data_IF_395080107244
#
_entry.id   IF_395080107244
#
_cell.length_a   1.000
_cell.length_b   1.000
_cell.length_c   1.000
_cell.angle_alpha   90.00
_cell.angle_beta   90.00
_cell.angle_gamma   90.00
#
_symmetry.space_group_name_H-M   'P 1'
#
loop_
_entity.id
_entity.type
_entity.pdbx_description
1 polymer ?
#
# COMPACT_ATOMS: atom_id res chain seq x y z
N UNK A 1 34.66 -8.19 -56.54
CA UNK A 1 33.33 -7.76 -55.95
C UNK A 1 33.04 -6.56 -55.16
N UNK A 2 31.95 -5.59 -56.04
CA UNK A 2 31.82 -4.49 -55.20
C UNK A 2 31.01 -5.35 -54.31
N UNK A 3 29.87 -4.55 -53.22
CA UNK A 3 29.46 -2.74 -53.08
C UNK A 3 29.22 -3.36 -51.52
N UNK A 4 29.74 -2.18 -50.57
CA UNK A 4 29.40 -0.66 -50.19
C UNK A 4 30.06 0.15 -49.79
N UNK A 5 30.78 0.91 -50.83
CA UNK A 5 31.50 2.39 -50.08
C UNK A 5 30.61 3.12 -49.70
N UNK A 6 30.38 4.06 -49.04
CA UNK A 6 30.12 4.76 -48.58
C UNK A 6 30.95 5.98 -48.58
N UNK A 7 31.44 7.12 -49.79
CA UNK A 7 32.03 8.32 -50.11
C UNK A 7 31.43 9.32 -48.88
N UNK A 8 32.32 9.96 -47.81
CA UNK A 8 31.84 11.55 -47.55
C UNK A 8 31.76 12.38 -48.91
N UNK A 9 31.16 13.27 -49.13
CA UNK A 9 30.79 14.13 -50.44
C UNK A 9 31.44 15.10 -50.33
N UNK A 10 31.46 15.82 -48.87
CA UNK A 10 32.16 16.96 -48.47
C UNK A 10 33.28 16.92 -47.32
N UNK A 11 34.50 17.68 -48.44
CA UNK A 11 35.49 17.82 -47.66
C UNK A 11 35.78 19.28 -47.29
N UNK A 12 35.11 19.23 -45.72
CA UNK A 12 35.55 20.35 -44.80
C UNK A 12 36.37 19.76 -43.55
N UNK A 13 37.88 19.66 -43.79
CA UNK A 13 38.25 19.86 -42.49
C UNK A 13 38.23 20.75 -41.54
N UNK A 14 37.35 20.97 -40.37
CA UNK A 14 38.33 21.47 -38.93
C UNK A 14 37.24 22.01 -37.99
N UNK A 15 38.10 21.66 -37.35
CA UNK A 15 37.75 22.01 -35.71
C UNK A 15 37.27 21.58 -34.69
N UNK A 16 37.84 20.65 -34.28
CA UNK A 16 37.31 20.33 -32.74
C UNK A 16 37.38 21.21 -31.69
N UNK A 17 37.54 22.43 -32.17
CA UNK A 17 37.84 23.63 -30.50
C UNK A 17 36.77 24.50 -30.50
N UNK A 18 35.37 24.66 -31.50
CA UNK A 18 34.44 25.92 -31.55
C UNK A 18 33.35 25.59 -30.40
N UNK A 19 33.70 24.47 -29.69
CA UNK A 19 32.45 24.35 -28.85
C UNK A 19 32.83 24.60 -27.44
N UNK A 20 34.06 24.86 -27.11
CA UNK A 20 34.38 25.16 -25.62
C UNK A 20 33.65 26.53 -25.31
N UNK A 21 32.90 27.03 -25.99
CA UNK A 21 32.41 29.09 -26.02
C UNK A 21 30.71 28.86 -25.35
N UNK A 22 30.18 27.65 -25.50
CA UNK A 22 28.48 28.33 -25.23
C UNK A 22 27.96 26.73 -23.96
N UNK A 23 28.53 26.52 -23.04
CA UNK A 23 28.31 25.41 -22.03
C UNK A 23 27.11 26.44 -21.02
N UNK A 24 26.71 27.42 -21.18
CA UNK A 24 25.79 28.35 -20.10
C UNK A 24 24.12 27.34 -21.07
N UNK A 25 23.81 27.24 -22.13
CA UNK A 25 22.15 27.16 -21.83
C UNK A 25 21.99 25.58 -22.68
N UNK A 26 22.16 24.78 -21.46
CA UNK A 26 21.91 23.09 -21.53
C UNK A 26 21.09 23.13 -20.99
N UNK A 27 19.69 23.21 -21.75
CA UNK A 27 18.08 22.86 -21.19
C UNK A 27 18.50 21.62 -20.44
N UNK A 28 18.02 21.55 -19.10
CA UNK A 28 17.99 20.15 -18.71
C UNK A 28 17.25 19.12 -19.78
N UNK A 29 17.77 17.80 -19.57
CA UNK A 29 16.58 17.14 -20.36
C UNK A 29 15.36 16.76 -19.81
N UNK A 30 14.38 17.10 -19.98
CA UNK A 30 13.01 16.84 -19.70
C UNK A 30 13.29 15.20 -19.56
N UNK A 31 13.25 15.16 -18.01
CA UNK A 31 13.18 13.75 -17.56
C UNK A 31 11.81 13.16 -18.84
N UNK A 32 11.92 11.87 -19.13
CA UNK A 32 10.55 11.37 -19.74
C UNK A 32 10.00 11.24 -18.53
N UNK A 33 8.22 11.32 -18.74
CA UNK A 33 7.35 10.81 -17.49
C UNK A 33 7.70 9.46 -17.66
N UNK A 34 7.96 8.87 -16.55
CA UNK A 34 7.73 7.42 -16.50
C UNK A 34 6.49 6.95 -17.03
N UNK A 35 6.20 6.26 -18.38
CA UNK A 35 5.04 5.75 -18.46
C UNK A 35 3.83 5.06 -17.72
N UNK A 36 2.84 5.08 -16.73
CA UNK A 36 2.18 4.40 -15.66
C UNK A 36 0.85 5.31 -15.02
N UNK A 37 0.86 4.75 -14.05
CA UNK A 37 -0.06 5.40 -12.85
C UNK A 37 0.65 5.75 -11.76
N UNK A 38 0.05 7.05 -11.20
CA UNK A 38 0.90 7.82 -9.93
C UNK A 38 0.35 7.34 -9.23
N UNK A 39 0.91 7.38 -7.42
CA UNK A 39 0.20 7.75 -6.50
C UNK A 39 -0.98 7.98 -5.82
N UNK A 40 -1.27 9.64 -6.84
CA UNK A 40 -2.97 9.74 -6.65
C UNK A 40 -3.65 9.11 -7.48
N UNK A 41 -2.76 8.79 -8.70
CA UNK A 41 -4.18 8.22 -9.66
C UNK A 41 -4.28 6.47 -8.93
N UNK A 42 -3.52 5.89 -8.56
CA UNK A 42 -3.94 4.50 -7.45
C UNK A 42 -4.85 4.93 -6.18
N UNK A 43 -4.54 6.03 -5.65
CA UNK A 43 -5.10 6.30 -4.31
C UNK A 43 -6.73 6.56 -4.96
N UNK A 44 -7.00 7.49 -6.22
CA UNK A 44 -8.30 7.43 -6.46
C UNK A 44 -8.79 6.54 -7.03
N UNK A 45 -8.13 5.26 -7.45
CA UNK A 45 -8.95 3.93 -8.42
C UNK A 45 -9.36 3.21 -7.30
N UNK A 46 -8.60 3.16 -5.91
CA UNK A 46 -8.50 3.14 -4.58
C UNK A 46 -10.06 3.25 -3.90
N UNK A 47 -9.81 4.62 -3.82
CA UNK A 47 -11.22 5.67 -3.23
C UNK A 47 -12.51 4.72 -4.01
N UNK A 48 -12.70 5.04 -5.33
CA UNK A 48 -13.57 4.67 -6.17
C UNK A 48 -14.31 3.43 -5.93
N UNK A 49 -13.04 2.36 -5.90
CA UNK A 49 -13.70 1.15 -5.29
C UNK A 49 -14.27 0.81 -4.20
N UNK A 50 -13.56 1.68 -3.26
CA UNK A 50 -14.09 1.49 -2.10
C UNK A 50 -15.11 2.22 -1.58
N UNK A 51 -15.65 3.29 -2.36
CA UNK A 51 -16.66 3.96 -2.14
C UNK A 51 -18.07 3.28 -3.15
N UNK A 52 -17.76 2.28 -3.72
CA UNK A 52 -18.62 1.28 -4.73
C UNK A 52 -18.94 0.54 -3.69
N UNK A 53 -18.11 -0.38 -3.22
CA UNK A 53 -17.79 -1.71 -2.14
C UNK A 53 -18.88 -1.15 -1.17
N UNK A 54 -18.73 -0.23 -0.40
CA UNK A 54 -19.38 0.24 0.56
C UNK A 54 -20.83 0.97 0.91
N UNK A 55 -20.94 1.58 -0.81
CA UNK A 55 -22.03 1.42 -1.22
C UNK A 55 -23.33 0.35 -1.42
N UNK A 56 -22.26 -0.53 -1.92
CA UNK A 56 -23.40 -2.21 -2.38
C UNK A 56 -23.62 -2.86 -1.00
N UNK A 57 -22.13 -2.77 0.18
CA UNK A 57 -22.87 -3.08 1.42
C UNK A 57 -23.87 -2.70 2.35
N UNK A 58 -23.72 -0.92 2.42
CA UNK A 58 -24.28 -0.28 2.94
C UNK A 58 -26.12 -0.40 2.69
N UNK A 59 -25.82 0.59 1.70
CA UNK A 59 -27.40 1.24 1.09
C UNK A 59 -27.96 -0.08 0.03
N UNK A 60 -27.24 -0.97 -0.64
CA UNK A 60 -27.87 -1.62 -1.35
C UNK A 60 -28.45 -3.08 -0.36
N UNK A 61 -27.52 -3.56 0.20
CA UNK A 61 -27.76 -4.07 1.33
C UNK A 61 -29.02 -3.88 2.58
N UNK A 62 -29.20 -2.96 2.47
CA UNK A 62 -30.61 -2.27 3.25
C UNK A 62 -31.19 -2.25 2.49
N UNK A 63 -31.91 -2.54 1.20
CA UNK A 63 -32.89 -2.02 0.76
C UNK A 63 -33.06 -3.45 0.24
N UNK A 64 -32.14 -4.90 0.78
CA UNK A 64 -32.80 -6.38 0.38
C UNK A 64 -34.00 -6.51 1.50
N UNK A 65 -35.14 -7.57 1.01
CA UNK A 65 -35.93 -8.14 1.93
C UNK A 65 -35.14 -9.13 3.05
N UNK A 66 -35.81 -8.73 4.15
CA UNK A 66 -35.69 -9.94 5.42
C UNK A 66 -35.32 -11.51 5.00
N UNK A 67 -36.25 -11.67 4.23
CA UNK A 67 -36.14 -13.38 3.54
C UNK A 67 -35.05 -13.42 2.15
N UNK A 68 -34.06 -14.25 2.33
CA UNK A 68 -33.11 -14.33 1.38
C UNK A 68 -33.98 -15.00 -0.20
N UNK A 69 -34.86 -15.45 0.03
CA UNK A 69 -35.55 -16.33 -0.80
C UNK A 69 -36.71 -14.97 -1.52
N UNK A 70 -36.96 -13.84 -0.82
CA UNK A 70 -37.76 -12.86 -1.76
C UNK A 70 -36.75 -11.65 -2.12
N UNK A 71 -35.74 -12.13 -2.17
CA UNK A 71 -34.08 -11.06 -3.02
C UNK A 71 -34.49 -11.29 -4.31
N UNK A 72 -34.36 -10.37 -4.73
CA UNK A 72 -34.59 -10.52 -6.32
C UNK A 72 -33.12 -10.99 -6.81
N UNK A 73 -32.87 -11.40 -8.12
CA UNK A 73 -31.53 -11.65 -8.65
C UNK A 73 -30.16 -10.14 -8.88
N UNK A 74 -31.22 -9.59 -9.47
CA UNK A 74 -30.28 -8.29 -9.99
C UNK A 74 -29.74 -7.74 -8.46
N UNK A 75 -30.83 -7.66 -7.49
CA UNK A 75 -29.69 -6.74 -6.35
C UNK A 75 -28.78 -7.53 -5.63
N UNK A 76 -29.07 -8.70 -5.61
CA UNK A 76 -27.82 -9.57 -5.41
C UNK A 76 -26.93 -9.53 -5.78
N UNK A 77 -27.20 -9.59 -7.13
CA UNK A 77 -25.78 -9.68 -8.34
C UNK A 77 -24.86 -8.65 -8.80
N UNK A 78 -25.78 -6.73 -8.01
CA UNK A 78 -25.04 -5.83 -7.75
C UNK A 78 -24.29 -5.86 -6.42
N UNK A 79 -24.47 -6.15 -5.54
CA UNK A 79 -23.98 -6.35 -4.59
C UNK A 79 -22.87 -7.24 -4.68
N UNK A 80 -22.61 -8.35 -5.18
CA UNK A 80 -21.72 -9.10 -5.64
C UNK A 80 -20.70 -8.00 -5.90
N UNK A 81 -20.93 -7.14 -6.99
CA UNK A 81 -20.26 -6.18 -7.92
C UNK A 81 -19.19 -5.20 -7.01
N UNK A 82 -20.39 -4.93 -5.90
CA UNK A 82 -19.66 -4.17 -5.54
C UNK A 82 -18.94 -4.46 -4.32
N UNK A 83 -19.08 -5.66 -3.55
CA UNK A 83 -18.19 -6.47 -3.27
C UNK A 83 -16.49 -6.68 -3.49
N UNK A 84 -16.68 -6.98 -5.46
CA UNK A 84 -15.39 -7.61 -5.99
C UNK A 84 -14.93 -5.78 -6.21
N UNK A 85 -15.65 -4.73 -6.42
CA UNK A 85 -14.91 -3.67 -6.26
C UNK A 85 -14.16 -2.98 -4.83
N UNK A 86 -15.01 -3.68 -3.62
CA UNK A 86 -14.14 -3.18 -2.33
C UNK A 86 -12.56 -4.54 -2.32
N UNK A 87 -13.15 -5.60 -2.81
CA UNK A 87 -11.90 -6.29 -2.80
C UNK A 87 -10.62 -5.84 -4.28
N UNK A 88 -11.12 -5.67 -4.97
CA UNK A 88 -9.84 -4.90 -5.92
C UNK A 88 -9.06 -3.77 -5.42
N UNK A 89 -9.83 -3.01 -4.11
CA UNK A 89 -9.06 -2.15 -3.38
C UNK A 89 -8.14 -2.47 -2.86
N UNK A 90 -7.82 -3.48 -2.01
CA UNK A 90 -7.05 -4.01 -0.93
C UNK A 90 -5.98 -3.75 -1.28
N UNK A 91 -5.38 -4.67 -2.22
CA UNK A 91 -3.99 -4.67 -2.83
C UNK A 91 -3.17 -3.36 -3.14
N UNK A 92 -4.55 -2.31 -3.72
CA UNK A 92 -3.93 -0.96 -3.74
C UNK A 92 -3.65 -0.58 -2.40
N UNK A 93 -4.68 -0.19 -1.86
CA UNK A 93 -4.25 0.42 -0.43
C UNK A 93 -3.15 -0.67 0.28
N UNK A 94 -2.71 -1.71 0.63
CA UNK A 94 -1.55 -2.35 0.90
C UNK A 94 -0.28 -1.63 -0.32
N UNK A 95 -0.49 -1.60 -1.46
CA UNK A 95 0.75 -1.35 -2.01
C UNK A 95 1.19 0.34 -1.52
N UNK A 96 -0.14 1.38 -1.25
CA UNK A 96 -0.18 2.50 -1.16
C UNK A 96 0.61 2.79 0.30
N UNK A 97 0.36 2.01 1.05
CA UNK A 97 0.87 1.99 2.79
C UNK A 97 2.13 1.85 2.48
N UNK A 98 2.52 0.98 1.89
CA UNK A 98 4.15 0.06 1.55
C UNK A 98 4.80 1.35 1.00
N UNK A 99 4.52 1.94 -0.09
CA UNK A 99 5.50 3.25 -0.56
C UNK A 99 5.08 4.11 0.47
N UNK A 100 4.24 4.75 0.70
CA UNK A 100 4.52 5.93 2.01
C UNK A 100 5.26 5.44 2.85
N UNK A 101 5.20 4.14 3.58
CA UNK A 101 6.21 4.12 4.62
C UNK A 101 7.32 3.89 4.26
N UNK A 102 7.65 3.39 2.50
CA UNK A 102 9.17 3.83 2.56
C UNK A 102 9.89 5.00 1.68
N UNK A 103 9.21 5.86 1.74
CA UNK A 103 8.81 7.28 1.63
C UNK A 103 9.48 7.94 3.03
N UNK A 104 8.75 7.99 3.73
CA UNK A 104 8.80 8.52 5.12
C UNK A 104 10.39 7.88 5.88
N UNK A 105 10.30 6.68 5.71
CA UNK A 105 11.62 6.48 6.34
C UNK A 105 13.20 6.22 5.41
N UNK A 106 13.07 7.09 4.35
CA UNK A 106 14.16 7.21 3.18
C UNK A 106 15.00 5.72 2.21
N UNK A 107 14.10 4.41 2.14
CA UNK A 107 14.84 3.47 1.45
C UNK A 107 14.49 3.44 0.15
N UNK A 108 14.11 4.65 -0.57
CA UNK A 108 13.66 4.76 -2.23
C UNK A 108 15.31 5.62 -2.46
N UNK A 109 16.17 6.01 -1.54
CA UNK A 109 17.25 6.72 -2.11
C UNK A 109 18.72 5.77 -2.03
N UNK A 110 18.34 4.60 -1.33
CA UNK A 110 19.42 3.61 -0.87
C UNK A 110 19.80 2.03 -1.82
N UNK A 111 18.60 2.53 -2.64
CA UNK A 111 18.24 1.14 -3.29
C UNK A 111 18.73 0.83 -5.23
N UNK A 112 19.74 1.83 -5.28
CA UNK A 112 20.39 1.76 -6.33
C UNK A 112 21.17 0.92 -6.21
N UNK A 113 21.28 -0.61 -6.36
CA UNK A 113 22.64 -1.43 -6.46
C UNK A 113 22.96 -0.59 -7.63
N UNK A 114 24.96 -0.49 -7.02
CA UNK A 114 25.79 -0.37 -8.40
C UNK A 114 25.86 -1.60 -8.90
N UNK A 115 25.30 -1.12 -10.11
CA UNK A 115 25.93 -2.67 -11.17
C UNK A 115 27.07 -2.95 -11.57
N UNK A 116 27.33 -3.71 -10.68
CA UNK A 116 28.44 -4.95 -11.00
C UNK A 116 28.32 -4.79 -12.51
N UNK A 117 29.37 -4.28 -12.74
CA UNK A 117 29.94 -4.13 -14.31
C UNK A 117 30.70 -5.27 -14.08
N UNK A 118 30.01 -6.32 -14.60
CA UNK A 118 31.16 -7.75 -15.15
C UNK A 118 31.24 -7.53 -16.38
N UNK A 119 32.07 -6.85 -16.61
CA UNK A 119 33.16 -6.40 -17.93
C UNK A 119 34.63 -5.64 -18.09
N UNK A 120 35.67 -6.56 -17.71
CA UNK A 120 37.24 -6.18 -17.55
C UNK A 120 37.42 -5.44 -18.79
N UNK A 121 37.30 -4.32 -17.75
CA UNK A 121 38.94 -2.84 -18.86
C UNK A 121 39.24 -2.34 -17.56
N UNK A 122 40.62 -2.50 -17.19
CA UNK A 122 41.62 -1.34 -16.68
C UNK A 122 41.40 -0.20 -17.68
N UNK A 123 41.46 0.53 -17.58
CA UNK A 123 41.62 1.89 -18.37
C UNK A 123 41.32 3.33 -18.10
N UNK A 124 42.93 3.88 -17.81
CA UNK A 124 42.45 5.40 -17.11
C UNK A 124 40.78 6.27 -17.55
N UNK A 125 40.45 6.24 -16.59
CA UNK A 125 39.47 7.81 -16.71
C UNK A 125 39.20 8.23 -15.24
N UNK A 126 40.11 9.61 -15.09
CA UNK A 126 40.58 10.28 -13.99
C UNK A 126 38.84 10.18 -13.05
N UNK A 127 39.46 10.29 -12.00
CA UNK A 127 38.39 11.01 -10.84
C UNK A 127 37.69 12.32 -11.08
N UNK A 128 36.52 11.90 -11.20
CA UNK A 128 35.35 12.45 -11.36
C UNK A 128 35.05 12.87 -9.45
N UNK A 129 35.08 14.21 -9.08
CA UNK A 129 35.07 13.74 -7.92
C UNK A 129 33.85 13.79 -6.90
N UNK A 130 33.22 12.45 -6.38
CA UNK A 130 31.91 12.24 -6.39
C UNK A 130 32.05 12.96 -5.06
N UNK A 131 32.58 13.84 -4.70
CA UNK A 131 32.92 14.88 -3.05
C UNK A 131 32.20 16.17 -2.84
N UNK A 132 31.40 16.17 -4.00
CA UNK A 132 30.62 17.95 -4.13
C UNK A 132 29.48 17.85 -3.17
N UNK A 133 28.51 16.72 -3.19
CA UNK A 133 27.18 16.82 -2.39
C UNK A 133 27.30 15.76 -1.34
N UNK A 134 27.96 15.60 -0.43
CA UNK A 134 28.22 15.08 0.53
C UNK A 134 28.14 15.24 1.65
N UNK A 135 28.28 16.57 2.03
CA UNK A 135 28.16 17.22 2.96
C UNK A 135 26.27 18.39 2.91
N UNK A 136 25.88 17.91 2.42
CA UNK A 136 24.22 18.47 2.70
C UNK A 136 22.95 17.71 3.26
N UNK A 137 23.27 16.46 3.61
CA UNK A 137 22.63 15.59 3.99
C UNK A 137 23.40 14.77 5.49
N UNK A 138 24.57 15.15 5.66
CA UNK A 138 25.33 14.98 6.64
C UNK A 138 23.86 14.81 8.12
N UNK A 139 23.38 15.71 7.99
CA UNK A 139 22.01 15.93 9.04
C UNK A 139 20.74 15.64 9.06
N UNK A 140 20.37 14.95 7.98
CA UNK A 140 19.05 14.59 7.29
C UNK A 140 18.36 13.35 8.95
N UNK A 141 18.05 14.31 9.79
CA UNK A 141 17.35 12.98 10.76
C UNK A 141 16.93 12.14 11.01
N UNK A 142 16.80 10.47 10.94
CA UNK A 142 16.20 9.47 10.65
C UNK A 142 14.65 9.63 11.01
N UNK A 143 14.26 9.87 9.86
CA UNK A 143 12.54 9.93 9.99
C UNK A 143 12.35 8.94 10.42
N UNK A 144 11.15 8.51 11.39
CA UNK A 144 10.83 7.35 11.96
C UNK A 144 9.33 7.33 11.51
N UNK A 145 8.96 5.93 10.59
CA UNK A 145 7.56 6.12 10.27
C UNK A 145 6.30 5.69 10.81
N UNK A 146 6.58 6.67 12.43
CA UNK A 146 5.68 7.02 13.16
C UNK A 146 4.82 7.73 13.01
N UNK A 147 5.49 9.05 12.10
CA UNK A 147 4.27 9.92 11.76
C UNK A 147 2.82 8.94 10.48
N UNK A 148 3.60 8.41 9.84
CA UNK A 148 2.37 7.39 9.27
C UNK A 148 1.65 6.57 10.01
N UNK A 149 1.93 5.86 11.25
CA UNK A 149 1.15 5.49 11.72
C UNK A 149 0.14 5.94 12.79
N UNK A 150 0.64 7.07 13.17
CA UNK A 150 -0.31 7.95 14.14
C UNK A 150 -1.34 8.31 13.32
N UNK A 151 -0.73 9.12 11.83
CA UNK A 151 -1.97 9.27 10.88
C UNK A 151 -3.28 8.08 10.58
N UNK A 152 -2.50 6.95 10.28
CA UNK A 152 -3.82 5.68 10.09
C UNK A 152 -4.13 5.68 11.57
N UNK A 153 -3.96 5.62 12.86
CA UNK A 153 -4.24 5.47 13.98
C UNK A 153 -5.61 6.47 14.62
N UNK A 154 -5.47 7.90 13.95
CA UNK A 154 -6.34 8.40 14.75
C UNK A 154 -7.43 8.42 13.18
N UNK A 155 -7.06 8.33 11.48
CA UNK A 155 -7.84 7.59 10.88
C UNK A 155 -8.97 6.66 11.19
N UNK A 156 -8.20 5.85 12.04
CA UNK A 156 -9.30 4.72 12.40
C UNK A 156 -9.81 4.85 13.31
N UNK A 157 -9.50 5.37 14.51
CA UNK A 157 -10.38 5.63 15.50
C UNK A 157 -11.43 7.15 15.03
N UNK A 158 -11.58 7.67 14.03
CA UNK A 158 -12.71 8.68 13.44
C UNK A 158 -13.24 8.02 12.40
N UNK A 159 -12.97 6.60 12.09
CA UNK A 159 -13.55 6.01 11.25
C UNK A 159 -14.36 4.67 11.84
N UNK A 160 -14.30 4.72 13.32
CA UNK A 160 -15.23 3.77 13.63
C UNK A 160 -16.62 3.92 13.79
N UNK A 161 -17.40 5.22 13.99
CA UNK A 161 -18.50 5.82 14.14
C UNK A 161 -18.79 5.14 12.80
N UNK A 162 -18.55 5.92 11.63
CA UNK A 162 -18.88 6.21 10.52
C UNK A 162 -19.06 4.59 9.93
N UNK A 163 -18.00 3.53 10.14
CA UNK A 163 -18.05 2.57 9.88
C UNK A 163 -19.35 1.68 10.40
N UNK A 164 -19.42 1.89 11.87
CA UNK A 164 -20.43 1.06 12.29
C UNK A 164 -21.72 1.24 12.14
N UNK A 165 -22.11 2.70 11.53
CA UNK A 165 -23.43 3.03 10.96
C UNK A 165 -23.53 2.99 9.63
N UNK A 166 -22.16 2.34 8.59
CA UNK A 166 -22.16 1.65 7.19
C UNK A 166 -22.60 0.34 7.58
N UNK A 167 -21.77 -0.75 8.58
CA UNK A 167 -22.58 -1.90 8.67
C UNK A 167 -23.16 -2.49 9.49
N UNK A 168 -23.97 -1.98 10.83
CA UNK A 168 -24.89 -2.15 11.24
C UNK A 168 -25.70 -3.40 11.12
N UNK A 169 -26.47 -2.99 9.80
CA UNK A 169 -27.33 -3.99 9.12
C UNK A 169 -27.04 -5.47 8.85
N UNK A 170 -26.02 -5.22 8.48
CA UNK A 170 -24.98 -6.08 7.39
C UNK A 170 -25.04 -7.10 8.90
N UNK A 171 -24.09 -6.48 10.45
CA UNK A 171 -23.95 -7.30 11.63
C UNK A 171 -25.49 -7.88 12.19
N UNK A 172 -26.65 -7.30 12.15
CA UNK A 172 -27.93 -7.85 12.92
C UNK A 172 -28.07 -9.25 11.80
N UNK A 173 -28.25 -9.05 11.08
CA UNK A 173 -28.32 -11.15 10.22
C UNK A 173 -27.04 -11.91 10.26
N UNK A 174 -25.71 -11.12 10.63
CA UNK A 174 -24.72 -11.89 10.93
C UNK A 174 -24.61 -13.00 12.59
N UNK A 175 -25.65 -12.46 13.42
CA UNK A 175 -25.58 -12.39 14.74
C UNK A 175 -24.80 -13.82 15.25
N UNK A 176 -23.56 -12.97 16.23
CA UNK A 176 -22.72 -14.25 15.91
C UNK A 176 -22.53 -14.55 17.90
N UNK A 177 -23.49 -15.41 17.92
CA UNK A 177 -23.62 -16.10 19.47
C UNK A 177 -22.80 -17.24 19.20
N UNK A 178 -21.51 -17.20 18.48
CA UNK A 178 -20.36 -18.44 18.18
C UNK A 178 -19.15 -17.86 18.12
N UNK A 179 -18.69 -16.35 18.04
CA UNK A 179 -17.50 -16.17 17.83
C UNK A 179 -16.87 -15.48 18.87
N UNK A 180 -15.89 -16.01 18.91
CA UNK A 180 -14.47 -15.50 19.87
C UNK A 180 -14.68 -13.99 20.69
N UNK A 181 -15.03 -13.09 19.87
CA UNK A 181 -15.86 -11.70 20.63
C UNK A 181 -16.78 -11.97 21.32
N UNK A 182 -17.83 -12.50 20.88
CA UNK A 182 -19.07 -12.49 21.10
C UNK A 182 -19.08 -13.33 22.86
N UNK A 183 -17.74 -14.42 22.69
CA UNK A 183 -17.57 -14.68 24.16
C UNK A 183 -16.99 -14.23 25.31
N UNK A 184 -16.30 -12.82 25.12
CA UNK A 184 -15.62 -11.97 25.48
C UNK A 184 -16.04 -11.10 25.50
N UNK A 185 -16.69 -10.71 24.79
CA UNK A 185 -17.52 -8.75 25.25
C UNK A 185 -19.03 -9.06 25.62
N UNK A 186 -19.77 -10.44 25.56
CA UNK A 186 -20.97 -10.23 25.39
C UNK A 186 -21.59 -10.77 24.22
N UNK A 187 -22.94 -11.24 24.01
CA UNK A 187 -23.65 -10.92 22.74
C UNK A 187 -24.56 -9.51 22.90
N UNK A 188 -23.74 -8.24 22.23
CA UNK A 188 -24.62 -7.25 22.56
C UNK A 188 -25.35 -6.78 21.29
N UNK A 189 -26.58 -6.57 21.03
CA UNK A 189 -27.25 -6.80 20.17
C UNK A 189 -27.05 -5.29 19.47
N UNK A 190 -26.03 -5.19 18.28
CA UNK A 190 -25.38 -4.09 17.38
C UNK A 190 -26.11 -2.66 17.17
N UNK A 191 -25.65 -1.70 17.89
CA UNK A 191 -25.70 -0.73 17.78
C UNK A 191 -25.34 0.34 16.88
N UNK A 192 -26.06 0.89 16.38
CA UNK A 192 -25.32 1.71 14.57
C UNK A 192 -24.26 2.93 15.52
N UNK A 193 -23.86 3.28 16.55
CA UNK A 193 -23.04 4.10 16.99
C UNK A 193 -21.60 4.12 17.50
N UNK A 194 -21.33 2.34 17.97
CA UNK A 194 -20.81 2.28 18.33
C UNK A 194 -20.50 0.62 18.99
N UNK A 195 -19.74 0.16 18.15
CA UNK A 195 -19.90 -1.48 18.00
C UNK A 195 -18.18 -2.00 17.97
N UNK A 196 -17.55 -2.83 19.10
CA UNK A 196 -16.54 -3.36 19.50
C UNK A 196 -16.28 -4.56 19.11
N UNK A 197 -17.21 -5.15 17.84
CA UNK A 197 -17.42 -6.71 17.78
C UNK A 197 -16.69 -6.79 16.51
N UNK A 198 -17.03 -5.69 15.30
CA UNK A 198 -15.72 -5.47 13.93
C UNK A 198 -15.06 -3.78 14.42
N UNK A 199 -14.19 -4.31 13.93
CA UNK A 199 -13.54 -3.04 13.74
C UNK A 199 -12.66 -2.62 12.12
N UNK A 200 -12.93 -1.34 11.88
CA UNK A 200 -13.10 -0.73 10.45
C UNK A 200 -11.99 -0.82 10.05
N UNK A 201 -11.40 -0.93 8.85
CA UNK A 201 -10.31 -1.84 7.37
C UNK A 201 -9.19 -0.79 8.04
N UNK A 202 -9.65 0.43 8.59
CA UNK A 202 -8.52 1.69 8.93
C UNK A 202 -7.28 0.67 10.11
N UNK A 203 -8.22 0.41 10.35
CA UNK A 203 -7.13 -0.39 11.99
C UNK A 203 -6.09 -1.21 11.29
N UNK A 204 -6.50 -2.54 10.45
CA UNK A 204 -5.54 -3.18 9.83
C UNK A 204 -4.78 -2.10 9.25
N UNK A 205 -4.69 -0.97 8.48
CA UNK A 205 -3.69 0.12 7.58
C UNK A 205 -2.37 0.62 8.98
N UNK A 206 -3.23 0.58 10.15
CA UNK A 206 -2.68 1.24 11.04
C UNK A 206 -1.64 0.00 11.63
N UNK A 207 -2.53 -1.15 12.10
CA UNK A 207 -1.42 -2.29 12.63
C UNK A 207 -0.19 -2.48 11.34
N UNK A 208 -0.71 -2.99 10.12
CA UNK A 208 0.37 -2.94 9.40
C UNK A 208 1.60 -1.77 9.66
N UNK A 209 1.47 -0.67 9.22
CA UNK A 209 2.36 -0.20 9.83
C UNK A 209 3.12 -0.16 11.05
N UNK A 210 2.25 -0.35 11.84
CA UNK A 210 3.02 -0.30 13.37
C UNK A 210 4.26 -1.74 13.35
N UNK A 211 3.14 -2.55 12.75
CA UNK A 211 3.98 -3.90 12.21
C UNK A 211 5.75 -3.57 11.33
N UNK A 212 4.88 -3.05 10.29
CA UNK A 212 6.43 -2.48 9.66
C UNK A 212 7.82 -1.93 10.32
N UNK A 213 7.27 -0.49 10.93
CA UNK A 213 7.78 -0.10 12.22
C UNK A 213 8.85 -1.45 13.30
N UNK A 214 7.75 -2.27 13.95
CA UNK A 214 8.91 -2.88 14.66
C UNK A 214 9.48 -4.39 13.72
N UNK A 215 9.02 -4.39 12.71
CA UNK A 215 10.45 -5.55 11.71
C UNK A 215 11.56 -5.03 11.52
N UNK A 216 11.37 -3.27 10.94
CA UNK A 216 12.24 -2.59 11.31
C UNK A 216 13.31 -2.24 12.14
N UNK A 217 12.61 -1.84 13.48
CA UNK A 217 13.21 -2.24 14.44
C UNK A 217 13.98 -3.21 15.25
N UNK A 218 13.24 -4.61 14.99
CA UNK A 218 13.94 -5.77 14.82
C UNK A 218 15.77 -5.55 13.60
N UNK A 219 15.30 -5.13 12.37
CA UNK A 219 16.41 -5.56 11.22
C UNK A 219 17.04 -4.62 11.94
N UNK A 220 17.37 -3.46 12.59
CA UNK A 220 17.85 -2.45 12.88
C UNK A 220 18.75 -2.76 13.94
N UNK A 221 18.52 -3.64 15.00
CA UNK A 221 19.12 -4.48 16.28
C UNK A 221 19.71 -5.42 16.00
N UNK A 222 19.59 -6.14 14.99
CA UNK A 222 19.84 -7.65 15.41
C UNK A 222 21.57 -7.57 14.38
N UNK A 223 22.17 -8.55 14.90
CA UNK A 223 23.68 -9.15 14.47
C UNK A 223 23.39 -8.89 12.89
N UNK A 224 24.39 -8.34 12.51
CA UNK A 224 24.93 -8.40 10.53
C UNK A 224 24.77 -9.66 10.46
N UNK A 225 23.93 -10.21 9.21
CA UNK A 225 24.32 -11.19 8.67
C UNK A 225 25.10 -11.08 7.63
N UNK A 226 25.87 -12.37 7.19
CA UNK A 226 26.62 -12.58 6.30
C UNK A 226 26.52 -11.77 5.24
N UNK A 227 27.48 -10.96 4.55
CA UNK A 227 27.64 -9.25 3.58
C UNK A 227 27.08 -8.38 4.25
N UNK A 228 26.69 -7.98 5.55
CA UNK A 228 26.32 -6.97 5.79
C UNK A 228 27.29 -6.05 6.40
N UNK A 229 27.69 -4.74 6.33
CA UNK A 229 28.87 -4.05 7.00
C UNK A 229 28.41 -3.51 8.90
N UNK A 230 29.30 -3.93 9.20
CA UNK A 230 29.15 -3.10 10.60
C UNK A 230 27.87 -1.98 11.02
N UNK A 231 27.33 -2.64 11.95
CA UNK A 231 26.18 -1.68 12.59
C UNK A 231 26.59 -1.36 13.99
N UNK A 232 25.75 -0.14 14.14
CA UNK A 232 26.39 0.71 15.72
C UNK A 232 25.66 -0.11 16.71
N UNK A 233 24.39 0.08 16.30
CA UNK A 233 23.16 -0.77 17.44
C UNK A 233 22.76 -1.95 17.22
N UNK A 234 24.03 -2.86 17.84
CA UNK A 234 23.61 -4.10 17.59
C UNK A 234 23.23 -4.95 19.17
N UNK A 235 22.10 -5.72 19.26
CA UNK A 235 21.79 -6.05 20.36
C UNK A 235 20.95 -7.40 20.18
N UNK A 236 20.66 -7.84 19.45
CA UNK A 236 19.76 -9.05 19.13
C UNK A 236 20.38 -10.09 17.99
N UNK A 237 20.44 -11.64 18.88
CA UNK A 237 21.48 -12.46 17.92
C UNK A 237 20.59 -12.82 16.84
N UNK A 238 20.93 -13.43 15.59
CA UNK A 238 19.91 -13.76 14.36
C UNK A 238 19.39 -14.31 14.91
N UNK A 239 18.86 -15.84 15.61
CA UNK A 239 18.04 -16.52 16.18
C UNK A 239 16.91 -15.56 16.82
N UNK A 240 17.51 -14.62 17.71
CA UNK A 240 16.05 -13.70 18.83
C UNK A 240 15.89 -12.72 17.92
N UNK A 241 16.15 -12.11 16.60
CA UNK A 241 15.63 -12.06 15.62
C UNK A 241 14.95 -12.32 14.78
N UNK A 242 15.22 -13.35 14.66
CA UNK A 242 14.17 -14.35 14.20
C UNK A 242 12.90 -14.83 14.66
N UNK A 243 12.88 -15.04 16.16
CA UNK A 243 11.79 -15.39 16.84
C UNK A 243 11.19 -14.06 17.20
N UNK A 244 11.44 -12.95 17.32
CA UNK A 244 10.76 -12.25 17.46
C UNK A 244 9.85 -11.64 15.94
N UNK A 245 10.35 -11.76 15.48
CA UNK A 245 9.44 -11.77 13.83
C UNK A 245 8.69 -12.66 13.64
N UNK A 246 8.62 -14.13 14.32
CA UNK A 246 7.78 -14.57 14.24
C UNK A 246 6.22 -14.40 15.37
N UNK A 247 6.64 -14.08 16.33
CA UNK A 247 5.97 -13.84 17.66
C UNK A 247 4.98 -12.28 17.24
N UNK A 248 5.93 -11.43 16.69
CA UNK A 248 4.93 -10.39 15.85
C UNK A 248 3.92 -10.78 15.12
N UNK A 249 4.45 -11.07 14.15
CA UNK A 249 3.68 -11.26 13.25
C UNK A 249 2.70 -12.22 13.40
N UNK A 250 2.59 -13.52 14.46
CA UNK A 250 1.91 -14.32 14.77
C UNK A 250 0.71 -13.31 15.54
N UNK A 251 1.29 -12.72 16.35
CA UNK A 251 0.86 -11.62 17.34
C UNK A 251 -0.53 -10.57 16.44
N UNK A 252 0.19 -10.28 15.51
CA UNK A 252 -0.49 -9.17 14.29
C UNK A 252 -1.27 -10.34 13.67
N UNK A 253 -1.54 -11.37 13.23
CA UNK A 253 -2.72 -12.41 12.50
C UNK A 253 -3.56 -12.31 13.95
N UNK A 254 -3.28 -12.83 14.87
CA UNK A 254 -3.95 -12.80 15.80
C UNK A 254 -4.98 -11.82 16.52
N UNK A 255 -4.38 -10.96 16.40
CA UNK A 255 -5.03 -9.47 16.42
C UNK A 255 -6.01 -9.09 15.46
N UNK A 256 -5.59 -9.43 14.08
CA UNK A 256 -6.73 -8.90 12.60
C UNK A 256 -8.17 -10.16 12.80
N UNK A 257 -7.27 -11.13 13.28
CA UNK A 257 -8.22 -12.53 13.09
C UNK A 257 -9.48 -12.37 14.33
N UNK A 258 -8.97 -12.10 15.53
CA UNK A 258 -9.63 -11.99 16.84
C UNK A 258 -10.75 -10.90 17.28
N UNK A 259 -10.07 -9.86 16.18
CA UNK A 259 -10.69 -8.49 17.21
C UNK A 259 -12.05 -8.48 15.46
N UNK A 260 -11.72 -9.14 14.60
CA UNK A 260 -12.72 -9.16 13.07
C UNK A 260 -12.41 -7.39 12.24
N UNK A 261 -11.06 -7.42 12.63
CA UNK A 261 -10.45 -5.83 11.71
C UNK A 261 -10.92 -6.01 10.05
N UNK A 262 -11.60 -5.17 9.85
CA UNK A 262 -11.80 -5.24 8.62
C UNK A 262 -12.76 -6.03 8.01
N UNK A 263 -13.79 -7.06 8.46
CA UNK A 263 -14.41 -7.99 8.12
C UNK A 263 -15.91 -7.25 7.84
N UNK A 264 -15.98 -7.58 6.89
CA UNK A 264 -17.75 -7.75 6.09
C UNK A 264 -18.52 -9.24 6.07
N UNK A 265 -18.82 -8.68 7.02
CA UNK A 265 -19.54 -10.19 7.28
C UNK A 265 -19.00 -11.05 8.21
N UNK A 266 -19.10 -12.51 7.74
CA UNK A 266 -18.47 -13.81 7.81
C UNK A 266 -17.67 -14.16 7.00
N UNK A 267 -17.82 -13.52 5.66
CA UNK A 267 -17.51 -14.35 4.75
C UNK A 267 -16.10 -13.45 4.24
N UNK A 268 -15.52 -12.82 4.39
CA UNK A 268 -14.19 -11.92 3.93
C UNK A 268 -13.42 -10.99 4.76
N UNK A 269 -12.68 -11.48 5.15
CA UNK A 269 -11.80 -10.95 6.33
C UNK A 269 -10.45 -9.67 5.73
N UNK A 270 -11.47 -8.78 5.90
CA UNK A 270 -10.62 -7.89 4.19
C UNK A 270 -9.27 -7.25 4.95
N UNK A 271 -9.02 -7.25 6.38
CA UNK A 271 -7.96 -6.71 7.53
C UNK A 271 -6.58 -8.24 7.54
N UNK A 272 -7.59 -9.07 7.07
CA UNK A 272 -6.18 -10.15 7.00
C UNK A 272 -5.41 -10.11 5.58
N UNK A 273 -6.28 -9.97 4.80
CA UNK A 273 -6.13 -9.87 3.46
C UNK A 273 -5.00 -8.34 3.03
N UNK A 274 -5.47 -7.37 3.80
CA UNK A 274 -4.65 -6.24 4.22
C UNK A 274 -2.83 -6.74 4.26
N UNK A 275 -3.16 -7.14 5.14
CA UNK A 275 -2.34 -7.63 6.20
C UNK A 275 -0.93 -8.75 5.01
N UNK A 276 -1.69 -9.87 4.91
CA UNK A 276 -0.75 -10.30 3.89
C UNK A 276 -0.51 -9.91 2.50
N UNK A 277 -1.24 -8.91 1.82
CA UNK A 277 -0.75 -7.86 1.07
C UNK A 277 0.52 -7.08 1.15
N UNK A 278 0.01 -6.53 2.23
CA UNK A 278 1.35 -5.42 3.15
C UNK A 278 2.36 -6.37 2.76
N UNK A 279 2.73 -7.83 3.82
CA UNK A 279 3.52 -8.23 4.09
C UNK A 279 4.38 -9.12 2.87
N UNK A 280 3.66 -9.35 1.57
CA UNK A 280 4.06 -9.26 0.28
C UNK A 280 4.76 -8.41 -0.26
N UNK A 281 3.88 -7.12 -0.05
CA UNK A 281 4.48 -6.44 -1.15
C UNK A 281 6.07 -5.57 -0.44
N UNK A 282 6.39 -5.49 1.12
CA UNK A 282 7.30 -5.05 2.05
C UNK A 282 8.39 -6.26 1.83
N UNK A 283 7.82 -7.59 1.75
CA UNK A 283 9.39 -8.64 2.13
C UNK A 283 9.52 -9.13 0.68
N UNK A 284 8.83 -8.91 -0.48
CA UNK A 284 9.61 -9.07 -2.22
C UNK A 284 9.59 -8.00 -2.61
N UNK A 285 10.00 -7.13 -1.84
CA UNK A 285 10.51 -5.88 -2.61
C UNK A 285 11.32 -5.71 -3.56
N UNK A 286 12.62 -6.81 -3.36
CA UNK A 286 13.76 -7.12 -4.49
C UNK A 286 13.37 -7.75 -5.56
N UNK A 287 12.25 -8.61 -4.80
CA UNK A 287 11.78 -9.38 -6.23
C UNK A 287 10.10 -8.99 -6.60
N UNK A 288 10.28 -7.97 -7.78
CA UNK A 288 8.60 -7.57 -8.08
C UNK A 288 8.00 -7.99 -9.12
N UNK A 289 8.67 -9.50 -10.06
CA UNK A 289 7.53 -10.06 -11.20
C UNK A 289 7.30 -11.40 -9.57
N UNK A 290 8.43 -11.71 -8.85
CA UNK A 290 7.47 -12.87 -7.75
C UNK A 290 6.89 -12.36 -6.91
N UNK A 291 7.27 -10.95 -6.44
CA UNK A 291 5.82 -9.84 -5.77
C UNK A 291 4.67 -10.16 -6.66
N UNK A 292 4.66 -9.37 -7.67
CA UNK A 292 3.13 -9.25 -8.36
C UNK A 292 2.56 -10.46 -8.69
N UNK A 293 3.32 -11.84 -9.07
CA UNK A 293 2.60 -13.06 -9.30
C UNK A 293 2.22 -13.52 -8.21
N UNK A 294 2.86 -13.33 -6.86
CA UNK A 294 2.20 -14.33 -5.59
C UNK A 294 1.00 -13.35 -5.17
N UNK A 295 1.36 -12.15 -5.40
CA UNK A 295 0.14 -11.16 -5.01
C UNK A 295 -1.25 -11.37 -5.77
N UNK A 296 -0.74 -11.79 -7.17
CA UNK A 296 -2.41 -11.98 -7.92
C UNK A 296 -2.59 -13.27 -7.60
N UNK A 297 -1.42 -14.23 -7.39
CA UNK A 297 -1.90 -15.89 -7.05
C UNK A 297 -3.12 -15.88 -5.89
N UNK A 298 -2.31 -15.11 -4.79
CA UNK A 298 -3.33 -15.21 -3.97
C UNK A 298 -4.70 -14.66 -3.98
N UNK A 299 -4.52 -13.39 -4.41
CA UNK A 299 -5.79 -12.60 -5.14
C UNK A 299 -6.81 -13.24 -5.95
N UNK A 300 -6.36 -14.56 -6.54
CA UNK A 300 -7.10 -14.68 -7.35
C UNK A 300 -7.50 -16.46 -6.75
N UNK A 301 -6.99 -16.70 -5.30
CA UNK A 301 -7.65 -18.07 -4.64
C UNK A 301 -8.86 -17.28 -3.63
N UNK A 302 -8.77 -16.09 -3.39
CA UNK A 302 -9.67 -15.51 -2.26
C UNK A 302 -11.19 -14.62 -3.30
N UNK A 303 -11.01 -14.06 -4.59
CA UNK A 303 -12.58 -14.25 -5.36
C UNK A 303 -12.14 -13.81 -6.53
N UNK A 304 -10.94 -14.11 -7.02
CA UNK A 304 -10.46 -13.47 -8.56
C UNK A 304 -9.99 -12.20 -8.61
N UNK A 305 -11.30 -10.93 -7.83
CA UNK A 305 -11.40 -9.64 -7.82
C UNK A 305 -9.92 -8.57 -6.99
N UNK A 306 -9.10 -9.58 -5.99
CA UNK A 306 -8.12 -8.66 -5.55
C UNK A 306 -7.03 -9.15 -6.58
N UNK A 307 -6.56 -9.90 -7.72
CA UNK A 307 -5.93 -10.03 -8.18
C UNK A 307 -5.71 -9.36 -9.26
N UNK A 308 -7.07 -8.78 -9.74
CA UNK A 308 -7.22 -7.51 -10.74
C UNK A 308 -6.73 -6.22 -10.22
N UNK A 309 -7.02 -5.83 -8.25
CA UNK A 309 -6.07 -5.11 -8.13
C UNK A 309 -4.69 -4.75 -8.28
N UNK A 310 -3.94 -6.23 -7.90
CA UNK A 310 -2.74 -6.48 -8.31
C UNK A 310 -2.29 -5.97 -9.80
N UNK A 311 -3.08 -6.31 -10.54
CA UNK A 311 -2.71 -5.72 -12.03
C UNK A 311 -2.50 -4.36 -12.03
N UNK A 312 -3.50 -3.55 -11.45
CA UNK A 312 -3.52 -2.27 -11.50
C UNK A 312 -2.35 -1.76 -10.72
N UNK A 313 -1.67 -2.57 -9.57
CA UNK A 313 -0.46 -1.81 -8.86
C UNK A 313 0.78 -2.05 -9.78
N UNK A 314 0.89 -3.19 -10.43
CA UNK A 314 1.55 -3.70 -11.49
C UNK A 314 1.83 -2.04 -12.43
N UNK A 315 0.83 -1.63 -12.67
CA UNK A 315 1.30 -0.34 -14.27
C UNK A 315 1.60 0.49 -13.42
N UNK A 316 2.07 1.07 -11.51
CA UNK A 316 2.40 1.99 -11.28
C UNK A 316 3.91 2.54 -11.87
N UNK A 317 4.02 4.10 -11.71
CA UNK A 317 5.28 4.89 -11.77
C UNK A 317 5.97 5.79 -11.14
N UNK A 318 6.34 4.48 -9.91
CA UNK A 318 7.06 5.71 -8.79
C UNK A 318 6.29 6.77 -8.32
N UNK A 319 5.98 7.81 -9.54
CA UNK A 319 5.34 9.15 -9.16
C UNK A 319 4.35 9.55 -8.21
N UNK A 320 4.76 10.59 -7.57
CA UNK A 320 3.28 10.82 -6.46
C UNK A 320 2.34 11.59 -7.06
N UNK A 321 2.33 12.65 -8.56
CA UNK A 321 1.09 12.57 -9.11
C UNK A 321 0.11 14.25 -8.49
N UNK A 322 0.69 14.26 -7.18
CA UNK A 322 -0.17 15.59 -6.33
C UNK A 322 0.46 16.85 -7.21
N UNK A 323 -0.21 17.33 -7.47
CA UNK A 323 0.02 18.66 -7.65
C UNK A 323 0.19 19.90 -6.52
N UNK A 324 -0.35 19.44 -5.18
CA UNK A 324 0.44 20.01 -3.88
C UNK A 324 0.35 19.18 -2.96
N UNK A 325 1.62 19.67 -2.32
CA UNK A 325 1.55 18.74 -1.09
C UNK A 325 0.27 18.38 -0.18
N UNK A 326 -0.72 19.35 0.17
CA UNK A 326 -1.85 18.87 0.98
C UNK A 326 -3.00 17.85 0.07
N UNK A 327 -2.74 17.69 -1.28
CA UNK A 327 -3.35 16.58 -1.80
C UNK A 327 -3.65 15.08 -1.38
N UNK A 328 -2.69 15.07 -0.62
CA UNK A 328 -2.41 13.53 0.09
C UNK A 328 -2.86 13.08 1.32
N UNK A 329 -3.65 14.37 2.02
CA UNK A 329 -4.11 14.43 2.68
C UNK A 329 -5.93 14.83 2.99
N UNK A 330 -6.14 14.69 1.41
CA UNK A 330 -7.78 14.79 0.96
C UNK A 330 -8.56 13.27 1.30
N UNK A 331 -7.85 12.45 1.45
CA UNK A 331 -8.56 10.80 1.67
C UNK A 331 -8.95 10.82 2.70
N UNK A 332 -7.77 11.05 3.47
CA UNK A 332 -8.25 11.47 5.29
C UNK A 332 -9.21 11.95 5.23
N UNK A 333 -9.77 12.82 4.94
CA UNK A 333 -11.16 13.63 4.89
C UNK A 333 -12.10 13.20 4.78
N UNK A 334 -11.82 12.70 3.53
CA UNK A 334 -13.25 12.14 2.32
C UNK A 334 -13.53 10.62 2.70
N UNK A 335 -12.53 10.13 3.24
CA UNK A 335 -13.34 8.68 3.34
C UNK A 335 -14.07 8.38 5.19
N UNK A 336 -13.67 8.87 5.60
CA UNK A 336 -15.06 9.11 6.78
C UNK A 336 -15.95 10.22 6.27
N UNK A 337 -16.07 11.01 6.02
CA UNK A 337 -17.34 11.87 5.27
C UNK A 337 -18.31 10.75 4.76
N UNK A 338 -17.60 10.41 3.28
CA UNK A 338 -18.03 9.21 2.67
C UNK A 338 -18.83 8.29 3.76
N UNK A 339 -17.96 7.55 3.99
CA UNK A 339 -18.94 6.52 5.24
C UNK A 339 -19.82 7.11 5.77
N UNK A 340 -19.73 8.42 6.66
CA UNK A 340 -20.78 8.47 7.15
C UNK A 340 -21.61 9.28 6.44
N UNK A 341 -22.17 9.68 5.19
CA UNK A 341 -22.73 10.02 4.29
C UNK A 341 -23.44 8.53 4.02
N UNK A 342 -23.05 7.76 3.37
CA UNK A 342 -23.75 6.16 3.03
C UNK A 342 -24.14 5.86 4.74
N UNK A 343 -23.78 5.49 5.27
CA UNK A 343 -23.80 5.09 6.89
C UNK A 343 -25.66 6.00 6.76
N UNK A 344 -25.58 7.18 6.68
CA UNK A 344 -26.79 7.69 6.93
C UNK A 344 -27.85 7.79 5.92
N UNK A 345 -27.23 7.42 4.75
CA UNK A 345 -28.56 7.56 4.02
C UNK A 345 -29.00 5.62 3.70
N UNK A 346 -28.40 4.98 4.67
CA UNK A 346 -28.71 3.07 5.02
C UNK A 346 -29.50 3.50 6.23
N UNK A 347 -29.36 4.34 7.31
CA UNK A 347 -30.47 4.41 8.25
C UNK A 347 -31.95 5.60 7.94
N UNK A 348 -31.64 6.44 6.90
CA UNK A 348 -32.61 7.51 6.67
C UNK A 348 -33.98 6.22 5.69
N UNK A 349 -33.25 5.47 4.95
CA UNK A 349 -34.44 4.60 4.57
C UNK A 349 -35.21 3.92 5.99
N UNK A 350 -35.15 4.09 7.19
CA UNK A 350 -36.04 4.00 8.09
C UNK A 350 -36.59 4.75 9.19
N UNK A 351 -36.87 6.18 8.38
CA UNK A 351 -37.67 7.39 8.76
C UNK A 351 -38.69 7.67 7.70
#
# INVERSE_FOLDING_TARGET
>A
MALFSYSNPDGEESSYEADLGNASTRKKPRRRRRRGLSERGLALFAGVFLVIGLYGTSVLSASLPANSSEADFGSLSAIIVCLACLLVSLPIYAWLLVSRFRMEVGELETSVPARRDEDGAEEGRAKRPAAANANTDAGAKPRHGWRLFWSLLILAVVCEVPWDLVTWRYQEHSGSNGTLVGALYGSTAPKPWFNLYTQNPVWALALCALVLICLRWIRRHQAPVEGEGPKADVWLSAGTAGLLRILLLFASFLWVWMLNIGQVGTLFPTGLMMFVFVLLFYGLRYHENTMTMLAAAIGALEALAPAVGVLIVHFHNDEDGYAHSWGRYVWYVAIPLVMLGLGLSACQGLL
#
